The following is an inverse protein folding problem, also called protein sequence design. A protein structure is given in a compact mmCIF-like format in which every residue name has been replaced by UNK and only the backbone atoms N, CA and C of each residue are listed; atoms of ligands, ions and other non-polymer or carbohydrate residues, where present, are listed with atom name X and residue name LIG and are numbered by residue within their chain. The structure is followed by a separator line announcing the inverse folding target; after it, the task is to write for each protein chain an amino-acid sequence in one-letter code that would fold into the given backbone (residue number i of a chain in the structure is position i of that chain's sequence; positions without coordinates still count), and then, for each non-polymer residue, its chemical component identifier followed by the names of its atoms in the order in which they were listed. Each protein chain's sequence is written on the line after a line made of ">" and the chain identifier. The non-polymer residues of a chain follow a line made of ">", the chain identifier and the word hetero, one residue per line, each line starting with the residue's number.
data_IF_968551584338
#
_entry.id   IF_968551584338
#
_cell.length_a   1.000
_cell.length_b   1.000
_cell.length_c   1.000
_cell.angle_alpha   90.00
_cell.angle_beta   90.00
_cell.angle_gamma   90.00
#
_symmetry.space_group_name_H-M   'P 1'
#
loop_
_entity.id
_entity.type
_entity.pdbx_description
1 polymer ?
#
# COMPACT_ATOMS: atom_id res chain seq x y z
N UNK A 1 -28.54 2.99 -44.31
CA UNK A 1 -27.76 1.70 -44.23
C UNK A 1 -26.85 1.31 -45.92
N UNK A 2 -25.44 0.68 -45.09
CA UNK A 2 -24.53 0.21 -45.99
C UNK A 2 -23.76 -0.52 -45.12
N UNK A 3 -24.01 -1.80 -45.45
CA UNK A 3 -23.42 -2.54 -44.92
C UNK A 3 -21.44 -3.55 -45.67
N UNK A 4 -20.86 -3.82 -45.45
CA UNK A 4 -19.69 -4.55 -45.91
C UNK A 4 -18.30 -3.88 -45.32
N UNK A 5 -17.36 -4.19 -44.73
CA UNK A 5 -16.77 -5.72 -44.78
C UNK A 5 -15.80 -6.20 -43.39
N UNK A 6 -16.75 -6.89 -42.75
CA UNK A 6 -15.50 -8.10 -41.30
C UNK A 6 -14.72 -8.07 -42.61
N UNK A 7 -13.31 -8.35 -42.15
CA UNK A 7 -11.69 -9.04 -42.38
C UNK A 7 -11.43 -10.09 -41.30
N UNK A 8 -11.12 -10.79 -41.53
CA UNK A 8 -10.71 -11.98 -41.13
C UNK A 8 -9.87 -12.97 -41.94
N UNK A 9 -8.49 -13.50 -41.07
CA UNK A 9 -7.90 -14.22 -42.02
C UNK A 9 -6.24 -14.69 -40.54
N UNK A 10 -6.42 -15.94 -40.66
CA UNK A 10 -6.08 -17.00 -39.75
C UNK A 10 -4.03 -16.37 -40.10
N UNK A 11 -3.17 -16.25 -39.02
CA UNK A 11 -1.60 -17.54 -39.04
C UNK A 11 -1.75 -17.04 -37.32
N UNK A 12 -1.24 -18.77 -36.66
CA UNK A 12 -1.21 -19.78 -36.91
C UNK A 12 0.67 -19.96 -36.82
N UNK A 13 0.57 -20.97 -36.15
CA UNK A 13 2.25 -21.68 -35.55
C UNK A 13 3.09 -20.29 -34.50
N UNK A 14 3.77 -21.17 -33.89
CA UNK A 14 3.67 -21.85 -33.04
C UNK A 14 5.26 -22.84 -32.59
N UNK A 15 5.13 -23.47 -31.10
CA UNK A 15 5.97 -24.08 -30.69
C UNK A 15 7.54 -23.55 -30.60
N UNK A 16 8.08 -23.79 -29.14
CA UNK A 16 9.23 -23.41 -28.65
C UNK A 16 9.85 -23.60 -27.48
N UNK A 17 9.62 -25.04 -27.16
CA UNK A 17 9.97 -25.98 -25.97
C UNK A 17 11.58 -25.40 -25.42
N UNK A 18 12.30 -24.76 -24.42
CA UNK A 18 13.97 -25.27 -24.27
C UNK A 18 13.96 -25.37 -22.65
N UNK A 19 13.89 -26.16 -22.46
CA UNK A 19 14.44 -26.45 -20.50
C UNK A 19 15.97 -26.44 -20.77
N UNK A 20 16.37 -25.85 -19.58
CA UNK A 20 17.54 -26.01 -18.57
C UNK A 20 17.55 -25.86 -17.66
N UNK A 21 18.01 -27.37 -17.21
CA UNK A 21 18.00 -27.17 -15.40
C UNK A 21 19.24 -27.38 -15.08
N UNK A 22 19.56 -26.56 -13.97
CA UNK A 22 20.97 -26.56 -13.59
C UNK A 22 20.97 -26.14 -12.06
N UNK A 23 21.66 -27.68 -11.39
CA UNK A 23 21.28 -27.94 -10.06
C UNK A 23 22.72 -26.80 -8.69
N UNK A 24 21.81 -27.05 -7.73
CA UNK A 24 22.50 -27.15 -6.78
C UNK A 24 23.36 -26.00 -6.06
N UNK A 25 23.17 -25.29 -4.77
CA UNK A 25 23.99 -24.57 -4.44
C UNK A 25 24.09 -24.15 -2.65
N UNK A 26 23.87 -25.21 -2.48
CA UNK A 26 23.90 -25.25 -0.54
C UNK A 26 25.11 -24.58 0.17
N UNK A 27 25.70 -23.70 0.54
CA UNK A 27 26.71 -23.43 0.79
C UNK A 27 26.71 -22.79 1.94
N UNK A 28 26.71 -23.81 2.81
CA UNK A 28 26.62 -23.37 4.49
C UNK A 28 27.86 -22.89 5.18
N UNK A 29 27.77 -22.03 5.54
CA UNK A 29 28.49 -21.58 6.88
C UNK A 29 28.25 -20.73 7.81
N UNK A 30 28.07 -21.42 9.20
CA UNK A 30 28.07 -20.85 10.18
C UNK A 30 29.48 -20.81 10.87
N UNK A 31 28.96 -19.29 11.53
CA UNK A 31 30.19 -18.17 11.87
C UNK A 31 29.83 -18.01 13.44
N UNK A 32 30.68 -18.06 14.71
CA UNK A 32 30.03 -18.20 16.04
C UNK A 32 30.19 -16.79 16.40
N UNK A 33 28.94 -16.54 17.16
CA UNK A 33 28.64 -15.62 18.32
C UNK A 33 29.16 -15.68 19.20
N UNK A 34 30.08 -14.64 19.51
CA UNK A 34 30.20 -14.63 20.98
C UNK A 34 30.29 -12.51 21.81
N UNK A 35 29.98 -11.89 22.84
CA UNK A 35 29.23 -11.35 23.05
C UNK A 35 30.34 -10.48 23.76
N UNK A 36 29.82 -9.20 24.68
CA UNK A 36 30.36 -8.27 25.71
C UNK A 36 30.79 -7.09 24.44
N UNK A 37 30.59 -5.76 25.66
CA UNK A 37 29.53 -5.43 26.74
C UNK A 37 28.86 -4.22 26.78
N UNK A 38 27.95 -3.61 27.79
CA UNK A 38 27.58 -2.68 28.30
C UNK A 38 28.58 -1.75 28.35
N UNK A 39 27.82 -0.24 28.66
CA UNK A 39 28.26 0.84 29.90
C UNK A 39 27.90 2.36 29.41
N UNK A 40 27.57 2.75 30.13
CA UNK A 40 26.86 4.47 30.49
C UNK A 40 25.03 3.97 30.89
N UNK A 41 24.40 4.15 31.63
CA UNK A 41 24.08 5.36 32.77
C UNK A 41 24.60 6.78 32.38
N UNK A 42 23.16 7.62 32.58
CA UNK A 42 22.35 7.75 33.83
C UNK A 42 22.04 9.73 34.24
N UNK A 43 21.14 9.61 34.80
CA UNK A 43 20.68 10.86 35.68
C UNK A 43 20.25 12.53 34.45
N UNK A 44 19.99 13.52 34.48
CA UNK A 44 19.03 13.69 35.81
C UNK A 44 17.91 14.77 35.61
N UNK A 45 16.99 14.71 36.45
CA UNK A 45 15.92 15.09 36.33
C UNK A 45 15.47 17.10 36.55
N UNK A 46 14.12 17.60 36.31
CA UNK A 46 13.67 18.96 37.27
C UNK A 46 12.79 19.77 36.20
N UNK A 47 10.97 19.63 36.89
CA UNK A 47 10.50 20.82 36.43
C UNK A 47 11.20 22.42 36.42
N UNK A 48 10.32 23.45 35.34
CA UNK A 48 8.75 23.38 35.38
C UNK A 48 9.31 25.38 33.93
N UNK A 49 8.34 26.07 33.81
CA UNK A 49 6.59 26.15 34.66
C UNK A 49 5.97 26.98 33.68
N UNK A 50 4.49 27.07 33.43
CA UNK A 50 3.57 28.08 33.00
C UNK A 50 3.24 28.54 31.97
N UNK A 51 2.44 28.26 30.88
CA UNK A 51 1.03 29.13 30.16
C UNK A 51 1.29 30.06 29.53
N UNK A 52 1.03 30.04 28.18
CA UNK A 52 0.24 31.01 28.04
C UNK A 52 -0.70 30.38 26.62
N UNK A 53 -2.08 31.42 26.69
CA UNK A 53 -3.00 31.27 25.69
C UNK A 53 -3.05 31.33 24.55
N UNK A 54 -3.02 30.32 23.37
CA UNK A 54 -3.59 30.66 22.77
C UNK A 54 -4.83 29.30 21.93
N UNK A 55 -5.90 29.60 21.60
CA UNK A 55 -6.92 28.60 20.91
C UNK A 55 -6.44 28.93 19.65
N UNK A 56 -5.94 27.74 18.86
CA UNK A 56 -5.98 27.22 17.26
C UNK A 56 -6.45 25.94 17.90
N UNK A 57 -7.33 25.70 16.54
CA UNK A 57 -8.38 25.03 16.27
C UNK A 57 -8.11 24.39 15.14
N UNK A 58 -6.64 23.85 14.85
CA UNK A 58 -6.40 23.06 13.94
C UNK A 58 -6.28 21.58 13.74
N UNK A 59 -6.97 21.12 13.06
CA UNK A 59 -7.46 19.98 12.41
C UNK A 59 -6.05 19.33 11.93
N UNK A 60 -5.24 19.29 12.80
CA UNK A 60 -3.79 18.13 12.65
C UNK A 60 -3.90 16.77 11.81
N UNK A 61 -4.37 16.55 10.61
CA UNK A 61 -4.16 14.99 10.14
C UNK A 61 -2.86 14.57 10.37
N UNK A 62 -2.94 13.47 10.70
CA UNK A 62 -1.13 13.09 11.62
C UNK A 62 -0.20 12.43 10.09
N UNK A 63 0.86 13.26 9.72
CA UNK A 63 1.48 12.75 9.31
C UNK A 63 2.57 12.17 10.17
N UNK A 64 2.67 10.85 9.31
CA UNK A 64 3.63 9.68 9.89
C UNK A 64 4.82 9.68 9.56
N UNK A 65 5.90 10.23 8.86
CA UNK A 65 7.24 10.56 8.60
C UNK A 65 7.20 12.27 8.87
N UNK A 66 8.67 12.39 9.62
CA UNK A 66 9.46 13.48 10.08
C UNK A 66 9.64 14.57 8.77
N UNK A 67 8.99 14.30 7.97
CA UNK A 67 8.85 15.14 6.19
C UNK A 67 7.53 15.78 6.09
N UNK A 68 7.63 16.61 5.72
CA UNK A 68 6.72 17.67 4.85
C UNK A 68 6.02 16.66 3.94
N UNK A 69 4.72 16.51 3.89
CA UNK A 69 3.92 16.28 2.59
C UNK A 69 4.80 16.50 1.55
N UNK A 70 4.96 15.76 0.40
CA UNK A 70 5.45 16.13 -0.86
C UNK A 70 4.15 17.25 -1.29
N UNK A 71 4.70 17.93 -2.32
CA UNK A 71 3.91 19.20 -3.33
C UNK A 71 2.99 18.73 -3.74
N UNK A 72 1.55 18.83 -3.56
CA UNK A 72 0.20 18.10 -4.31
C UNK A 72 -0.18 17.00 -3.42
N UNK A 73 0.21 16.22 -2.14
CA UNK A 73 0.02 15.22 -1.41
C UNK A 73 -0.44 16.08 -0.11
N UNK A 74 -1.78 15.72 -0.11
CA UNK A 74 -2.69 16.04 1.58
C UNK A 74 -2.54 15.26 2.21
N UNK A 75 -2.16 13.90 2.17
CA UNK A 75 -2.33 12.86 3.39
C UNK A 75 -1.25 12.21 2.61
N UNK A 76 -0.77 11.35 4.22
CA UNK A 76 0.47 10.21 3.36
C UNK A 76 0.52 9.48 4.83
N UNK A 77 0.36 7.77 4.11
CA UNK A 77 0.06 6.91 4.98
C UNK A 77 1.48 6.02 4.91
N UNK A 78 1.79 6.08 6.32
CA UNK A 78 3.09 5.27 6.52
C UNK A 78 3.11 3.93 6.86
N UNK A 79 4.16 3.62 7.36
CA UNK A 79 3.83 2.03 8.02
C UNK A 79 3.42 1.86 9.26
N UNK A 80 3.88 3.11 10.31
CA UNK A 80 3.06 3.35 11.29
C UNK A 80 1.62 3.04 11.21
N UNK A 81 0.37 2.50 11.59
CA UNK A 81 -0.99 3.41 12.00
C UNK A 81 -1.59 2.69 10.45
N UNK A 82 -1.08 1.98 9.17
CA UNK A 82 -1.43 1.98 8.15
C UNK A 82 -2.72 1.33 8.09
N UNK A 83 -3.11 0.49 9.22
CA UNK A 83 -4.55 -0.36 8.99
C UNK A 83 -5.70 0.58 9.76
N UNK A 84 -5.04 1.34 10.84
CA UNK A 84 -5.95 2.46 11.06
C UNK A 84 -6.84 3.62 10.39
N UNK A 85 -5.74 3.63 9.52
CA UNK A 85 -5.56 4.93 8.38
C UNK A 85 -6.40 4.55 7.02
N UNK A 86 -6.44 3.23 7.04
CA UNK A 86 -6.97 2.64 5.74
C UNK A 86 -8.67 2.52 6.14
N UNK A 87 -8.84 2.04 7.75
CA UNK A 87 -9.96 1.66 8.34
C UNK A 87 -10.89 2.94 8.39
N UNK A 88 -10.16 4.30 8.68
CA UNK A 88 -10.62 5.59 8.60
C UNK A 88 -11.43 6.20 7.15
N UNK A 89 -10.64 5.69 6.30
CA UNK A 89 -11.06 5.80 4.63
C UNK A 89 -11.90 4.91 4.18
N UNK A 90 -12.66 4.17 4.72
CA UNK A 90 -13.82 3.41 4.34
C UNK A 90 -14.48 3.78 5.52
N UNK A 91 -14.41 4.14 6.30
CA UNK A 91 -15.78 4.28 7.39
C UNK A 91 -16.16 5.75 7.41
N UNK A 92 -15.02 6.90 6.62
CA UNK A 92 -15.49 8.13 7.19
C UNK A 92 -15.36 8.60 5.05
N UNK A 93 -15.66 7.92 4.31
CA UNK A 93 -14.93 8.16 3.05
C UNK A 93 -15.89 9.44 2.51
N UNK A 94 -16.72 10.12 3.15
CA UNK A 94 -17.35 11.52 2.17
C UNK A 94 -16.39 12.65 2.93
N UNK A 95 -15.31 12.27 3.86
CA UNK A 95 -14.49 13.05 4.38
C UNK A 95 -13.07 13.36 3.87
N UNK A 96 -12.72 12.24 2.77
CA UNK A 96 -11.60 11.84 2.23
C UNK A 96 -11.79 12.17 1.01
N UNK A 97 -13.05 11.62 -0.27
CA UNK A 97 -12.71 12.08 -1.15
C UNK A 97 -12.48 13.49 -1.55
N UNK A 98 -11.40 13.60 -2.71
CA UNK A 98 -10.85 14.65 -3.22
C UNK A 98 -9.43 14.59 -2.83
N UNK A 99 -9.51 14.05 -1.87
CA UNK A 99 -8.31 14.29 -0.88
C UNK A 99 -6.66 13.09 -2.16
N UNK A 100 -6.00 14.33 -2.05
CA UNK A 100 -4.42 13.56 -2.83
C UNK A 100 -3.68 12.62 -1.52
N UNK A 101 -3.41 11.54 -1.90
CA UNK A 101 -3.35 10.40 -0.98
C UNK A 101 -1.47 10.01 -1.29
N UNK A 102 -0.99 9.77 -0.83
CA UNK A 102 0.48 8.82 -1.02
C UNK A 102 0.43 7.60 0.01
N UNK A 103 1.02 6.31 -0.75
CA UNK A 103 1.20 5.32 0.19
C UNK A 103 2.13 4.09 -0.60
N UNK A 104 2.37 3.33 0.23
CA UNK A 104 3.44 2.29 -0.19
C UNK A 104 2.54 0.45 0.03
N UNK A 105 2.56 -0.32 -1.22
CA UNK A 105 2.39 -1.13 -1.04
C UNK A 105 3.08 -2.24 -1.74
N UNK A 106 1.94 -3.44 -2.50
CA UNK A 106 2.35 -4.71 -3.48
C UNK A 106 1.11 -4.49 -4.57
N UNK A 107 1.49 -4.26 -5.71
CA UNK A 107 0.46 -4.29 -6.44
C UNK A 107 -0.23 -5.63 -6.61
N UNK A 108 -1.62 -5.86 -6.73
CA UNK A 108 -2.34 -6.90 -6.67
C UNK A 108 -3.45 -7.25 -7.68
N UNK A 109 -3.47 -8.02 -8.73
CA UNK A 109 -4.50 -8.14 -9.86
C UNK A 109 -5.49 -9.54 -8.62
N UNK A 110 -7.13 -8.66 -8.23
CA UNK A 110 -7.24 -9.29 -7.33
C UNK A 110 -8.96 -10.19 -8.35
N UNK A 111 -9.01 -9.24 -9.58
CA UNK A 111 -10.00 -9.94 -10.33
C UNK A 111 -9.06 -9.38 -12.00
N UNK A 112 -9.32 -10.04 -13.17
CA UNK A 112 -8.69 -9.37 -14.11
C UNK A 112 -8.68 -8.02 -14.68
N UNK A 113 -7.77 -6.90 -14.68
CA UNK A 113 -8.26 -5.89 -14.83
C UNK A 113 -8.63 -4.76 -13.57
N UNK A 114 -8.71 -5.00 -12.60
CA UNK A 114 -9.09 -4.98 -11.02
C UNK A 114 -7.52 -4.71 -10.21
N UNK A 115 -7.24 -3.59 -10.16
CA UNK A 115 -6.01 -3.43 -9.71
C UNK A 115 -5.72 -2.83 -7.83
N UNK A 116 -5.32 -3.57 -6.92
CA UNK A 116 -5.65 -2.80 -5.38
C UNK A 116 -3.74 -3.17 -5.14
N UNK A 117 -3.46 -1.97 -4.67
CA UNK A 117 -1.92 -1.69 -4.30
C UNK A 117 -2.25 -2.25 -2.09
N UNK A 118 -1.82 -2.96 -2.05
CA UNK A 118 -2.17 -3.95 -0.75
C UNK A 118 -0.79 -4.36 0.14
N UNK A 119 -1.17 -4.33 1.56
CA UNK A 119 -0.07 -4.85 2.38
C UNK A 119 -0.88 -6.12 3.27
N UNK A 120 -0.12 -6.89 4.45
CA UNK A 120 -0.42 -7.83 4.94
C UNK A 120 -0.82 -7.48 5.96
N UNK A 121 -1.96 -8.03 6.96
CA UNK A 121 -2.41 -7.59 8.36
C UNK A 121 -2.89 -8.92 8.45
N UNK A 122 -1.97 -9.21 10.12
CA UNK A 122 -2.91 -10.50 10.87
C UNK A 122 -4.22 -9.86 11.78
N UNK A 123 -5.32 -10.72 11.40
CA UNK A 123 -6.68 -10.06 11.37
C UNK A 123 -7.01 -11.16 12.67
N UNK A 124 -6.71 -10.79 14.06
CA UNK A 124 -7.49 -11.48 14.92
C UNK A 124 -8.84 -11.80 15.03
N UNK A 125 -9.04 -13.11 15.38
CA UNK A 125 -10.16 -14.02 15.76
C UNK A 125 -10.70 -15.19 16.01
N UNK A 126 -11.34 -14.82 17.43
CA UNK A 126 -11.41 -15.75 18.42
C UNK A 126 -10.01 -16.50 19.02
N UNK A 127 -9.52 -17.58 18.69
CA UNK A 127 -8.45 -18.13 19.39
C UNK A 127 -6.74 -18.13 18.09
N UNK A 128 -7.10 -17.36 17.24
CA UNK A 128 -6.01 -17.66 15.95
C UNK A 128 -6.23 -16.27 15.43
N UNK A 129 -5.33 -16.23 14.11
CA UNK A 129 -5.70 -15.52 13.08
C UNK A 129 -5.68 -15.76 11.82
N UNK A 130 -6.01 -14.13 11.27
CA UNK A 130 -6.20 -14.84 9.33
C UNK A 130 -4.95 -13.54 8.93
N UNK A 131 -4.35 -14.00 8.38
CA UNK A 131 -3.62 -13.07 7.11
C UNK A 131 -4.57 -12.55 6.14
N UNK A 132 -4.43 -11.38 6.24
CA UNK A 132 -5.58 -10.82 4.89
C UNK A 132 -4.92 -9.44 4.50
N UNK A 133 -5.65 -8.75 3.30
CA UNK A 133 -4.91 -8.06 2.27
C UNK A 133 -5.85 -6.77 2.85
N UNK A 134 -4.64 -5.53 2.95
CA UNK A 134 -5.15 -4.19 3.30
C UNK A 134 -4.98 -3.25 2.35
N UNK A 135 -5.84 -2.35 1.88
CA UNK A 135 -5.79 -1.22 0.65
C UNK A 135 -6.46 -0.93 0.22
N UNK A 136 -6.55 -0.29 -0.77
CA UNK A 136 -7.29 0.21 -2.02
C UNK A 136 -7.65 -0.43 -3.14
N UNK A 137 -8.66 -0.51 -3.33
CA UNK A 137 -8.48 -0.55 -4.93
C UNK A 137 -8.46 1.11 -5.75
N UNK A 138 -7.81 0.15 -7.27
CA UNK A 138 -7.46 1.36 -7.95
C UNK A 138 -7.58 1.26 -9.38
N UNK A 139 -7.89 2.74 -10.02
CA UNK A 139 -7.82 3.43 -11.24
C UNK A 139 -6.33 3.57 -11.83
N UNK A 140 -5.95 3.09 -12.99
CA UNK A 140 -4.61 4.24 -13.23
C UNK A 140 -5.21 4.20 -14.79
N UNK A 141 -4.60 4.86 -15.86
CA UNK A 141 -4.17 5.14 -17.21
C UNK A 141 -3.01 4.85 -17.72
N UNK A 142 -2.08 4.13 -17.09
CA UNK A 142 -1.19 3.77 -17.20
C UNK A 142 -0.64 2.35 -17.23
N UNK A 143 0.07 1.83 -17.18
CA UNK A 143 0.96 0.21 -17.35
C UNK A 143 1.01 -0.17 -15.53
N UNK A 144 0.25 -0.65 -14.92
CA UNK A 144 0.32 -1.44 -14.15
C UNK A 144 1.98 -2.50 -13.85
N UNK A 145 2.79 -2.32 -13.11
CA UNK A 145 3.94 -2.71 -12.63
C UNK A 145 3.16 -4.75 -12.45
N UNK A 146 4.30 -5.50 -12.71
CA UNK A 146 3.97 -6.82 -12.62
C UNK A 146 3.75 -7.25 -10.57
N UNK A 147 2.45 -8.59 -10.85
CA UNK A 147 1.74 -8.80 -9.27
C UNK A 147 2.83 -8.67 -8.65
N UNK A 148 2.69 -8.46 -7.00
CA UNK A 148 3.86 -8.49 -6.01
C UNK A 148 4.96 -7.56 -6.36
N UNK A 149 4.81 -6.43 -7.24
CA UNK A 149 5.40 -5.49 -7.42
C UNK A 149 5.36 -4.51 -5.94
N UNK A 150 6.80 -4.09 -5.01
CA UNK A 150 6.57 -3.27 -4.58
C UNK A 150 6.30 -1.91 -4.94
N UNK A 151 5.70 -0.50 -4.69
CA UNK A 151 5.28 0.20 -5.63
C UNK A 151 5.25 1.27 -4.20
N UNK A 152 5.69 2.66 -4.81
CA UNK A 152 4.87 3.83 -3.98
C UNK A 152 3.71 4.36 -4.98
N UNK A 153 2.56 4.45 -4.57
CA UNK A 153 0.98 5.18 -5.71
C UNK A 153 1.28 6.70 -5.10
N UNK A 154 0.73 7.50 -5.92
CA UNK A 154 0.27 8.84 -5.55
C UNK A 154 -1.04 8.97 -6.48
N UNK A 155 -2.74 9.35 -5.91
CA UNK A 155 -3.47 9.68 -6.18
C UNK A 155 -5.13 10.29 -5.73
N UNK A 156 -5.97 10.35 -6.43
CA UNK A 156 -6.83 11.10 -5.54
C UNK A 156 -8.05 10.23 -5.26
N UNK A 157 -8.64 10.08 -3.84
CA UNK A 157 -9.59 9.20 -3.19
C UNK A 157 -10.63 9.54 -4.18
N UNK A 158 -11.59 8.73 -4.75
CA UNK A 158 -13.16 8.77 -5.24
C UNK A 158 -13.87 7.41 -4.56
N UNK A 159 -14.95 7.50 -5.63
CA UNK A 159 -15.85 6.61 -4.71
C UNK A 159 -15.95 5.40 -6.14
N UNK A 160 -16.10 4.07 -5.79
CA UNK A 160 -16.03 3.38 -6.90
C UNK A 160 -17.82 2.53 -6.52
N UNK A 161 -18.38 2.41 -7.74
CA UNK A 161 -19.67 2.46 -8.56
C UNK A 161 -19.98 0.71 -7.50
N UNK A 162 -21.11 0.77 -6.46
CA UNK A 162 -21.63 -0.06 -6.13
C UNK A 162 -21.84 -1.86 -7.20
N UNK A 163 -21.15 -2.57 -6.91
CA UNK A 163 -21.31 -3.95 -7.26
C UNK A 163 -22.39 -4.89 -7.41
N UNK A 164 -22.81 -6.09 -7.63
CA UNK A 164 -23.93 -6.95 -7.54
C UNK A 164 -23.40 -7.71 -5.59
N UNK A 165 -22.27 -7.58 -5.62
CA UNK A 165 -21.89 -8.20 -3.87
C UNK A 165 -21.53 -7.36 -3.15
N UNK A 166 -21.42 -5.85 -3.73
CA UNK A 166 -21.06 -4.71 -3.00
C UNK A 166 -22.44 -3.77 -3.12
N UNK A 167 -23.35 -3.74 -1.78
CA UNK A 167 -24.10 -2.95 -1.74
C UNK A 167 -24.03 -0.98 -1.28
N UNK A 168 -22.86 -1.26 -0.67
CA UNK A 168 -22.58 0.01 -0.03
C UNK A 168 -21.21 0.87 -1.09
N UNK A 169 -20.73 1.82 -0.89
CA UNK A 169 -20.06 2.98 -1.31
C UNK A 169 -18.82 2.62 -0.84
N UNK A 170 -17.75 2.02 -1.68
CA UNK A 170 -16.49 1.71 -1.39
C UNK A 170 -14.78 2.78 -1.79
N UNK A 171 -14.37 3.49 -0.93
CA UNK A 171 -13.64 4.03 -1.48
C UNK A 171 -12.39 2.95 -2.81
N UNK A 172 -12.14 4.49 -3.88
CA UNK A 172 -11.12 3.86 -5.18
C UNK A 172 -10.45 4.86 -5.48
N UNK A 173 -8.85 4.50 -5.34
CA UNK A 173 -7.90 5.37 -5.44
C UNK A 173 -7.84 5.62 -7.28
N UNK A 174 -7.82 7.06 -7.78
CA UNK A 174 -7.43 7.57 -9.27
C UNK A 174 -5.94 7.51 -9.11
N UNK A 175 -5.12 6.52 -8.98
CA UNK A 175 -3.62 6.97 -9.52
C UNK A 175 -3.35 7.56 -10.70
N UNK A 176 -2.24 8.39 -10.31
CA UNK A 176 -1.75 9.35 -10.88
C UNK A 176 0.06 9.19 -11.10
N UNK A 177 0.32 8.47 -10.40
CA UNK A 177 1.63 8.05 -10.46
C UNK A 177 2.10 6.61 -9.96
N UNK A 178 2.63 5.68 -10.44
CA UNK A 178 2.72 4.43 -9.64
C UNK A 178 4.45 4.67 -10.00
N UNK A 179 5.50 4.74 -9.15
CA UNK A 179 6.56 4.94 -8.47
C UNK A 179 7.11 3.26 -7.99
N UNK A 180 8.14 2.69 -9.22
CA UNK A 180 8.80 1.47 -7.95
C UNK A 180 9.40 1.39 -7.45
N UNK A 181 9.54 1.32 -6.65
CA UNK A 181 11.04 1.09 -5.77
C UNK A 181 11.27 -0.15 -4.83
N UNK A 182 12.52 -0.15 -3.99
CA UNK A 182 12.95 -1.06 -3.16
C UNK A 182 11.76 -1.75 -2.31
N UNK A 183 11.82 -3.06 -1.83
CA UNK A 183 10.47 -3.57 -0.57
C UNK A 183 10.52 -2.59 0.36
N UNK A 184 9.48 -2.13 0.80
CA UNK A 184 9.05 -2.13 2.44
C UNK A 184 8.71 -2.44 3.38
N UNK A 185 7.63 -2.71 4.52
CA UNK A 185 7.11 -3.18 5.21
C UNK A 185 5.65 -4.06 4.57
N UNK A 186 5.66 -5.35 4.00
CA UNK A 186 4.86 -5.92 3.11
C UNK A 186 3.84 -6.62 4.62
N UNK A 187 4.48 -6.20 5.89
CA UNK A 187 3.16 -7.02 6.62
C UNK A 187 2.95 -5.78 8.34
N UNK A 188 1.90 -5.17 7.85
CA UNK A 188 1.49 -4.38 8.39
C UNK A 188 1.06 -4.70 10.27
N UNK A 189 0.86 -4.17 11.23
CA UNK A 189 0.34 -4.28 12.41
C UNK A 189 -0.55 -3.30 13.16
N UNK A 190 -1.55 -3.29 14.06
CA UNK A 190 -2.27 -2.03 14.59
C UNK A 190 -2.32 -1.87 15.97
#
# INVERSE_FOLDING_TARGET
>A
MRTIMLKMSHMLKGIGLAACVFFVGCGNNQADLKPIQQQGQVSDTVESTTDEDTSNTSSEKPYLNDNQAPEGVDYVIGDENFVNDMDKIYMDLDQYVGTTLQYEGMVKEMDPGRYTVIRLYDMGHDDHAHEIYVGLDTTYDGEWPVDDTWVRVVGTIGVGEPTEDEEEAFPVLNVTEVTKISAGQAKVNN
#
